data_IF_817782228054
#
_entry.id   IF_817782228054
#
_cell.length_a   1.000
_cell.length_b   1.000
_cell.length_c   1.000
_cell.angle_alpha   90.00
_cell.angle_beta   90.00
_cell.angle_gamma   90.00
#
_symmetry.space_group_name_H-M   'P 1'
#
loop_
_entity.id
_entity.type
_entity.pdbx_description
1 polymer ?
#
# COMPACT_ATOMS: atom_id res chain seq x y z
N UNK A 1 -14.56 -25.15 -48.39
CA UNK A 1 -15.19 -25.15 -47.08
C UNK A 1 -13.94 -25.30 -46.00
N UNK A 2 -13.67 -26.60 -46.33
CA UNK A 2 -12.12 -27.27 -45.06
C UNK A 2 -11.02 -26.33 -45.34
N UNK A 3 -10.84 -25.94 -45.92
CA UNK A 3 -9.42 -25.17 -46.03
C UNK A 3 -9.57 -24.23 -45.74
N UNK A 4 -10.70 -23.04 -45.78
CA UNK A 4 -11.12 -21.83 -44.91
C UNK A 4 -11.01 -21.99 -43.46
N UNK A 5 -11.73 -22.70 -43.31
CA UNK A 5 -11.53 -23.23 -41.60
C UNK A 5 -10.70 -24.05 -41.42
N UNK A 6 -9.78 -24.60 -41.43
CA UNK A 6 -8.05 -24.96 -41.53
C UNK A 6 -7.95 -23.73 -41.13
N UNK A 7 -7.45 -22.86 -42.46
CA UNK A 7 -6.93 -21.62 -42.15
C UNK A 7 -7.62 -20.46 -40.91
N UNK A 8 -7.97 -20.62 -40.76
CA UNK A 8 -8.71 -19.38 -39.90
C UNK A 8 -8.38 -20.24 -38.18
N UNK A 9 -9.11 -21.72 -38.24
CA UNK A 9 -8.24 -22.20 -36.64
C UNK A 9 -6.79 -22.13 -36.33
N UNK A 10 -5.91 -21.88 -37.55
CA UNK A 10 -4.47 -22.10 -37.81
C UNK A 10 -4.63 -20.27 -37.54
N UNK A 11 -4.98 -19.46 -38.05
CA UNK A 11 -4.81 -17.85 -37.35
C UNK A 11 -5.13 -17.68 -36.01
N UNK A 12 -6.38 -17.73 -35.06
CA UNK A 12 -6.89 -18.50 -33.91
C UNK A 12 -6.05 -19.04 -33.19
N UNK A 13 -4.82 -20.29 -33.46
CA UNK A 13 -3.92 -21.00 -32.38
C UNK A 13 -3.01 -20.13 -32.83
N UNK A 14 -2.31 -19.39 -33.88
CA UNK A 14 -1.18 -18.78 -33.84
C UNK A 14 -1.65 -17.38 -33.06
N UNK A 15 -2.48 -17.03 -33.24
CA UNK A 15 -2.97 -15.69 -32.27
C UNK A 15 -2.86 -15.72 -30.76
N UNK A 16 -3.42 -16.74 -30.51
CA UNK A 16 -3.23 -17.33 -29.16
C UNK A 16 -2.07 -17.75 -28.50
N UNK A 17 -1.00 -18.51 -29.67
CA UNK A 17 0.08 -18.50 -28.82
C UNK A 17 0.87 -17.17 -28.93
N UNK A 18 0.99 -16.31 -29.93
CA UNK A 18 1.28 -15.16 -29.65
C UNK A 18 0.97 -14.51 -28.38
N UNK A 19 -0.35 -14.63 -28.27
CA UNK A 19 -1.01 -13.63 -27.15
C UNK A 19 -0.59 -14.54 -25.87
N UNK A 20 -0.62 -16.09 -25.43
CA UNK A 20 0.19 -16.24 -24.46
C UNK A 20 1.59 -16.32 -24.29
N UNK A 21 2.34 -16.20 -25.14
CA UNK A 21 3.93 -16.32 -24.99
C UNK A 21 4.27 -15.07 -25.26
N UNK A 22 3.83 -13.95 -25.44
CA UNK A 22 4.38 -12.47 -25.63
C UNK A 22 4.94 -12.30 -23.87
N UNK A 23 5.67 -11.43 -24.18
CA UNK A 23 6.16 -10.65 -22.89
C UNK A 23 4.96 -9.72 -21.97
N UNK A 24 5.11 -9.62 -21.07
CA UNK A 24 4.01 -9.16 -20.06
C UNK A 24 4.87 -8.22 -18.95
N UNK A 25 3.85 -7.43 -18.84
CA UNK A 25 4.17 -6.13 -17.75
C UNK A 25 3.65 -7.58 -16.39
N UNK A 26 4.72 -8.33 -15.78
CA UNK A 26 4.77 -9.17 -14.53
C UNK A 26 5.61 -8.48 -13.30
N UNK A 27 4.83 -8.54 -12.13
CA UNK A 27 5.79 -8.90 -10.93
C UNK A 27 6.70 -9.40 -10.90
N UNK A 28 8.20 -8.77 -11.02
CA UNK A 28 9.24 -9.80 -9.80
C UNK A 28 9.17 -10.02 -8.38
N UNK A 29 8.55 -10.96 -8.01
CA UNK A 29 8.27 -10.99 -6.56
C UNK A 29 9.54 -11.56 -5.78
N UNK A 30 10.68 -11.03 -6.69
CA UNK A 30 11.79 -11.46 -5.60
C UNK A 30 12.16 -10.88 -4.43
N UNK A 31 12.49 -10.76 -3.11
CA UNK A 31 12.53 -9.79 -2.24
C UNK A 31 14.07 -9.49 -2.38
N UNK A 32 14.49 -7.94 -2.45
CA UNK A 32 15.51 -7.33 -3.11
C UNK A 32 15.93 -7.51 -1.29
N UNK A 33 17.47 -7.26 -1.62
CA UNK A 33 17.88 -6.78 -0.03
C UNK A 33 17.88 -5.89 0.77
N UNK A 34 17.45 -5.38 1.87
CA UNK A 34 17.56 -3.95 2.82
C UNK A 34 18.73 -3.53 2.41
N UNK A 35 18.50 -2.26 1.98
CA UNK A 35 19.48 -0.95 2.13
C UNK A 35 20.30 -0.57 3.41
N UNK A 36 19.19 -0.43 4.46
CA UNK A 36 19.14 -0.43 5.59
C UNK A 36 20.75 -0.77 6.76
N UNK A 37 21.51 -0.04 6.83
CA UNK A 37 22.94 -0.45 6.95
C UNK A 37 22.82 -1.07 8.84
N UNK A 38 23.06 -1.84 8.50
CA UNK A 38 23.25 -2.42 10.65
C UNK A 38 24.00 -1.37 11.08
N UNK A 39 23.02 -0.94 11.95
CA UNK A 39 23.09 0.17 12.98
C UNK A 39 23.09 -0.73 14.27
N UNK A 40 23.75 0.30 15.63
CA UNK A 40 23.78 -0.42 17.03
C UNK A 40 22.69 0.04 17.88
N UNK A 41 22.09 1.42 17.08
CA UNK A 41 21.07 2.09 18.25
C UNK A 41 20.06 2.70 17.51
N UNK A 42 18.94 2.96 18.03
CA UNK A 42 17.70 3.18 17.31
C UNK A 42 17.73 4.58 16.60
N UNK A 43 18.69 5.53 17.31
CA UNK A 43 19.31 6.86 16.89
C UNK A 43 19.86 7.07 15.76
N UNK A 44 20.98 6.10 15.55
CA UNK A 44 21.72 5.93 14.49
C UNK A 44 21.15 5.54 13.00
N UNK A 45 19.91 4.67 13.71
CA UNK A 45 19.12 4.00 12.59
C UNK A 45 17.99 5.12 11.70
N UNK A 46 17.88 6.33 12.73
CA UNK A 46 17.11 7.84 12.74
C UNK A 46 18.05 8.18 11.84
N UNK A 47 19.31 8.50 11.78
CA UNK A 47 20.47 9.31 11.26
C UNK A 47 20.45 8.60 9.53
N UNK A 48 20.87 7.42 10.16
CA UNK A 48 20.73 6.70 8.44
C UNK A 48 19.56 6.84 7.56
N UNK A 49 18.23 7.26 8.45
CA UNK A 49 17.23 7.06 7.58
C UNK A 49 16.79 8.75 6.65
N UNK A 50 17.09 9.45 7.81
CA UNK A 50 16.97 10.91 7.48
C UNK A 50 18.54 11.56 6.50
N UNK A 51 19.74 10.61 6.56
CA UNK A 51 20.83 10.86 5.48
C UNK A 51 20.30 10.32 4.18
N UNK A 52 19.30 9.05 4.10
CA UNK A 52 19.13 8.98 3.28
C UNK A 52 18.20 9.18 2.06
N UNK A 53 17.27 10.02 2.70
CA UNK A 53 16.19 11.19 2.39
C UNK A 53 17.17 12.18 1.87
N UNK A 54 17.66 12.51 2.58
CA UNK A 54 18.35 14.02 2.57
C UNK A 54 19.17 13.92 0.97
N UNK A 55 19.32 12.61 0.47
CA UNK A 55 20.09 12.41 -1.14
C UNK A 55 19.26 12.71 -2.15
N UNK A 56 17.94 12.87 -1.64
CA UNK A 56 17.03 13.29 -3.05
C UNK A 56 16.65 14.09 -2.65
N UNK A 57 16.73 15.65 -3.31
CA UNK A 57 16.44 17.28 -2.93
C UNK A 57 15.29 17.70 -3.14
N UNK A 58 14.83 16.76 -4.23
CA UNK A 58 13.52 16.97 -4.82
C UNK A 58 12.35 16.02 -3.89
N UNK A 59 12.66 15.50 -2.67
CA UNK A 59 11.36 15.53 -1.79
C UNK A 59 10.73 16.87 -1.08
N UNK A 60 9.28 16.92 -1.48
CA UNK A 60 8.20 17.51 -1.00
C UNK A 60 8.60 17.19 0.23
N UNK A 61 8.61 18.37 1.00
CA UNK A 61 8.64 18.91 2.60
C UNK A 61 7.10 18.46 3.35
N UNK A 62 7.32 17.52 3.80
CA UNK A 62 6.28 16.72 4.97
C UNK A 62 6.28 15.20 3.89
N UNK A 63 6.59 14.85 2.76
CA UNK A 63 6.60 13.78 2.17
C UNK A 63 7.49 12.36 2.58
N UNK A 64 8.73 13.34 3.04
CA UNK A 64 9.78 12.15 3.55
C UNK A 64 9.05 10.91 4.09
N UNK A 65 10.19 9.99 4.22
CA UNK A 65 10.31 8.68 5.01
C UNK A 65 10.53 9.30 6.15
N UNK A 66 9.93 8.98 6.91
CA UNK A 66 9.76 9.04 8.46
C UNK A 66 10.02 7.57 9.64
N UNK A 67 10.49 8.42 11.07
CA UNK A 67 10.10 7.82 12.16
C UNK A 67 9.75 8.42 12.79
N UNK A 68 8.12 8.51 13.33
CA UNK A 68 7.59 9.03 14.97
C UNK A 68 7.85 8.10 16.16
N UNK A 69 8.66 8.79 16.96
CA UNK A 69 9.15 7.94 18.01
C UNK A 69 8.08 8.37 18.96
N UNK A 70 7.69 7.46 20.14
CA UNK A 70 6.47 7.58 21.36
C UNK A 70 6.52 8.29 22.06
N UNK A 71 8.10 8.46 22.92
CA UNK A 71 8.50 9.72 23.02
C UNK A 71 10.30 9.66 22.66
N UNK A 72 11.38 8.83 22.93
CA UNK A 72 12.79 8.84 22.73
C UNK A 72 13.18 7.85 21.79
N UNK A 73 14.36 7.77 20.97
CA UNK A 73 14.73 6.71 20.60
C UNK A 73 15.13 5.33 21.18
N UNK A 74 13.94 4.71 21.05
CA UNK A 74 14.02 3.12 21.68
C UNK A 74 12.81 2.03 21.40
N UNK A 75 13.29 0.67 21.64
CA UNK A 75 12.38 -0.25 20.78
C UNK A 75 11.42 -0.08 22.25
N UNK A 76 9.92 -0.01 21.20
CA UNK A 76 8.64 0.06 21.63
C UNK A 76 8.06 -1.75 21.78
N UNK A 77 6.74 -1.52 22.30
CA UNK A 77 6.18 -3.12 22.25
C UNK A 77 5.28 -3.38 20.98
N UNK A 78 4.80 -2.17 20.70
CA UNK A 78 4.39 -2.53 18.83
C UNK A 78 5.44 -1.11 18.25
N UNK A 79 5.24 -1.54 16.98
CA UNK A 79 5.64 -0.10 15.45
C UNK A 79 4.68 -0.50 14.87
N UNK A 80 4.26 0.83 14.24
CA UNK A 80 3.54 0.98 13.02
C UNK A 80 4.20 1.30 12.10
N UNK A 81 4.01 0.65 11.00
CA UNK A 81 4.76 0.70 9.58
C UNK A 81 3.25 1.01 8.63
N UNK A 82 3.51 2.61 8.07
CA UNK A 82 2.53 3.48 7.43
C UNK A 82 3.35 2.87 6.09
N UNK A 83 2.12 2.18 4.67
CA UNK A 83 2.73 2.20 3.66
C UNK A 83 1.27 3.07 2.71
N UNK A 84 1.29 4.07 1.83
CA UNK A 84 0.59 5.01 1.19
C UNK A 84 0.66 4.64 0.00
N UNK A 85 -0.56 4.68 -0.51
CA UNK A 85 -1.63 4.70 -1.81
C UNK A 85 -0.95 5.41 -3.21
N UNK A 86 -0.99 4.79 -4.04
CA UNK A 86 -0.05 5.13 -5.45
C UNK A 86 -0.51 6.36 -5.68
N UNK A 87 0.72 7.11 -5.97
CA UNK A 87 0.77 8.78 -6.47
C UNK A 87 0.76 9.39 -4.96
N UNK A 88 0.04 8.85 -3.81
CA UNK A 88 0.09 9.62 -2.21
C UNK A 88 1.39 9.64 -1.87
N UNK A 89 1.69 9.86 -0.75
CA UNK A 89 2.40 10.51 0.37
C UNK A 89 1.80 9.96 1.52
N UNK A 90 2.65 9.89 2.87
CA UNK A 90 2.37 9.64 4.26
C UNK A 90 0.94 10.54 4.73
N UNK A 91 1.19 11.54 4.42
CA UNK A 91 -0.04 13.06 4.31
C UNK A 91 -1.25 12.29 3.64
N UNK A 92 -1.61 11.42 3.36
CA UNK A 92 -3.14 11.19 2.89
C UNK A 92 -4.15 10.54 3.91
N UNK A 93 -3.51 10.03 4.62
CA UNK A 93 -4.49 9.67 6.09
C UNK A 93 -3.52 10.50 7.54
N UNK A 94 -2.52 11.39 7.30
CA UNK A 94 -2.54 11.86 8.47
C UNK A 94 -3.80 12.81 9.24
N UNK A 95 -4.14 12.76 10.47
CA UNK A 95 -2.85 12.13 11.50
C UNK A 95 -3.87 10.84 11.78
N UNK A 96 -4.31 10.22 11.31
CA UNK A 96 -4.97 8.86 11.76
C UNK A 96 -3.54 7.43 12.49
N UNK A 97 -2.37 7.27 11.48
CA UNK A 97 -1.56 6.57 12.25
C UNK A 97 -0.94 7.29 13.26
N UNK A 98 -0.91 7.96 13.36
CA UNK A 98 0.20 9.15 14.40
C UNK A 98 -1.08 8.42 15.63
N UNK A 99 -1.92 9.02 15.96
CA UNK A 99 -3.49 9.10 16.75
C UNK A 99 -3.32 7.61 17.43
N UNK A 100 -2.90 6.43 16.52
CA UNK A 100 -3.43 5.15 16.56
C UNK A 100 -1.94 4.75 17.50
N UNK A 101 -1.10 4.94 17.35
CA UNK A 101 1.04 4.62 17.68
C UNK A 101 0.47 5.49 19.26
N UNK A 102 -0.32 6.97 18.86
CA UNK A 102 0.30 7.14 20.50
C UNK A 102 -0.51 6.49 20.96
N UNK A 103 -1.88 5.91 21.02
CA UNK A 103 -2.32 5.58 22.18
C UNK A 103 -2.09 4.19 22.85
N UNK A 104 -1.17 3.22 21.54
CA UNK A 104 -0.16 2.28 22.39
C UNK A 104 1.41 2.78 22.30
N UNK A 105 1.44 3.85 22.79
CA UNK A 105 2.68 4.19 23.64
C UNK A 105 4.02 3.87 21.94
N UNK A 106 3.94 3.55 21.06
CA UNK A 106 4.50 2.99 20.08
C UNK A 106 5.03 4.06 18.89
N UNK A 107 5.80 3.42 18.73
CA UNK A 107 6.43 4.14 17.22
C UNK A 107 6.13 3.95 16.33
N UNK A 108 6.22 5.10 15.28
CA UNK A 108 5.62 4.67 13.54
C UNK A 108 6.78 4.65 12.60
N UNK A 109 6.38 3.69 11.88
CA UNK A 109 7.36 4.27 10.46
C UNK A 109 6.28 4.51 9.54
N UNK A 110 6.89 5.99 8.60
CA UNK A 110 6.05 5.81 7.90
C UNK A 110 7.00 5.98 6.32
N UNK A 111 6.95 4.72 5.67
CA UNK A 111 7.12 4.75 4.29
C UNK A 111 7.10 6.01 3.09
N UNK A 112 8.00 5.78 2.40
CA UNK A 112 7.91 6.70 0.77
C UNK A 112 8.58 5.82 -0.01
N UNK A 113 7.30 5.53 -0.89
CA UNK A 113 7.93 4.44 -2.12
C UNK A 113 8.34 5.32 -2.90
N UNK A 114 9.34 5.01 -4.00
CA UNK A 114 9.65 4.95 -4.70
C UNK A 114 9.31 5.64 -6.18
N UNK A 115 9.73 7.48 -6.56
CA UNK A 115 9.26 8.21 -7.30
C UNK A 115 8.03 8.93 -6.49
N UNK A 116 7.62 8.76 -5.51
CA UNK A 116 6.57 9.57 -5.26
C UNK A 116 6.58 10.79 -4.10
N UNK A 117 6.10 11.64 -3.73
CA UNK A 117 6.28 12.53 -2.80
C UNK A 117 7.46 13.73 -3.10
N UNK A 118 8.23 13.50 -4.66
CA UNK A 118 8.69 14.24 -5.15
C UNK A 118 8.19 15.12 -6.52
N UNK A 119 9.09 16.33 -6.34
CA UNK A 119 8.83 17.65 -7.25
C UNK A 119 9.46 17.06 -8.81
N UNK A 120 10.55 15.96 -9.23
CA UNK A 120 11.10 15.92 -10.23
C UNK A 120 10.80 14.71 -10.31
N UNK A 121 10.90 14.01 -11.80
CA UNK A 121 11.23 12.51 -11.82
C UNK A 121 9.62 11.81 -11.06
N UNK A 122 8.79 12.47 -11.19
CA UNK A 122 7.65 11.87 -9.92
C UNK A 122 7.09 10.60 -10.97
N UNK A 123 6.71 9.49 -9.90
CA UNK A 123 6.17 8.46 -10.50
C UNK A 123 7.31 7.54 -11.62
N UNK A 124 8.32 7.96 -11.84
CA UNK A 124 9.32 7.31 -12.28
C UNK A 124 10.16 6.36 -11.69
N UNK A 125 9.11 5.37 -11.22
CA UNK A 125 10.06 4.30 -10.20
C UNK A 125 8.87 3.04 -11.16
N UNK A 126 9.75 1.43 -10.78
CA UNK A 126 8.74 0.06 -10.69
C UNK A 126 8.32 0.06 -9.62
N UNK A 127 7.67 -0.68 -9.69
CA UNK A 127 6.93 -1.90 -8.89
C UNK A 127 7.84 -2.74 -8.02
N UNK A 128 9.37 -2.87 -8.75
CA UNK A 128 10.15 -3.42 -7.54
C UNK A 128 11.07 -2.59 -7.12
N UNK A 129 11.01 -1.06 -6.99
CA UNK A 129 11.82 0.02 -6.41
C UNK A 129 10.79 0.25 -5.40
N UNK A 130 9.20 0.28 -5.40
CA UNK A 130 8.32 -0.01 -4.10
C UNK A 130 8.55 -0.79 -3.32
N UNK A 131 8.79 -2.26 -3.49
CA UNK A 131 9.04 -3.47 -3.00
C UNK A 131 10.50 -3.36 -2.15
N UNK A 132 11.51 -2.55 -2.72
CA UNK A 132 12.91 -2.01 -2.19
C UNK A 132 12.24 -0.99 -1.14
N UNK A 133 11.44 -0.46 -1.35
CA UNK A 133 10.77 0.96 -0.42
C UNK A 133 10.18 0.27 1.06
N UNK A 134 9.74 -0.66 0.24
CA UNK A 134 8.56 -1.84 1.73
C UNK A 134 9.66 -2.27 2.20
N UNK A 135 10.69 -3.02 1.49
CA UNK A 135 11.40 -3.55 2.67
C UNK A 135 12.24 -3.19 3.79
N UNK A 136 13.08 -1.78 3.33
CA UNK A 136 13.82 -0.88 3.39
C UNK A 136 12.72 -0.71 5.04
N UNK A 137 11.90 0.02 4.53
CA UNK A 137 11.12 0.48 5.83
C UNK A 137 10.54 -0.64 6.69
N UNK A 138 10.07 -2.10 6.76
CA UNK A 138 10.21 -2.78 7.43
C UNK A 138 11.23 -3.30 8.29
N UNK A 139 12.23 -3.48 7.61
CA UNK A 139 13.50 -3.23 8.63
C UNK A 139 13.62 -2.53 9.49
N UNK A 140 13.48 -0.99 9.17
CA UNK A 140 13.40 -0.03 10.28
C UNK A 140 12.44 -0.30 11.48
N UNK A 141 11.41 -0.93 10.81
CA UNK A 141 10.15 -0.79 11.37
C UNK A 141 10.19 -1.79 12.96
N UNK A 142 10.72 -3.11 12.04
CA UNK A 142 11.09 -4.39 12.82
C UNK A 142 12.67 -3.86 13.68
N UNK A 143 12.98 -3.20 13.92
CA UNK A 143 14.01 -2.92 14.77
C UNK A 143 13.77 -2.25 15.82
N UNK A 144 12.45 -1.45 15.18
CA UNK A 144 12.17 -0.48 16.59
C UNK A 144 10.96 -0.78 16.92
N UNK A 145 10.86 -2.16 16.95
CA UNK A 145 8.98 -2.87 17.69
C UNK A 145 9.91 -3.92 17.43
N UNK A 146 9.07 -4.31 18.85
CA UNK A 146 9.15 -5.92 18.87
C UNK A 146 7.99 -6.72 18.24
N UNK A 147 6.96 -6.17 18.01
CA UNK A 147 5.52 -6.45 16.62
C UNK A 147 5.55 -5.40 15.94
N UNK A 148 5.23 -6.07 14.66
CA UNK A 148 4.80 -4.54 14.23
C UNK A 148 3.22 -4.58 13.03
N UNK A 149 2.96 -3.60 13.38
CA UNK A 149 1.53 -4.04 12.54
C UNK A 149 1.80 -2.71 11.55
N UNK A 150 1.57 -3.29 10.12
CA UNK A 150 1.05 -2.94 8.93
C UNK A 150 0.28 -1.74 9.00
N UNK A 151 0.04 -0.48 8.80
CA UNK A 151 -1.34 0.50 8.05
C UNK A 151 -1.29 0.70 6.58
N UNK A 152 -1.99 0.15 5.97
CA UNK A 152 -2.16 1.06 4.23
C UNK A 152 -3.29 1.05 3.70
N UNK A 153 -2.79 2.02 2.48
CA UNK A 153 -3.98 2.73 2.09
C UNK A 153 -3.76 1.97 0.63
N UNK A 154 -4.68 2.05 -0.19
CA UNK A 154 -4.80 1.58 -1.75
C UNK A 154 -4.04 0.34 -2.06
N UNK A 155 -3.19 0.96 -2.95
CA UNK A 155 -2.07 -0.17 -3.83
C UNK A 155 -0.86 -0.42 -2.45
N UNK A 156 -0.66 0.81 -1.28
CA UNK A 156 -0.35 -0.02 -0.26
C UNK A 156 -0.80 -1.37 0.75
N UNK A 157 -2.13 -1.71 0.70
CA UNK A 157 -2.27 -3.11 0.99
C UNK A 157 -1.55 -4.10 -0.16
N UNK A 158 -2.12 -3.93 -1.47
CA UNK A 158 -1.52 -5.73 -2.17
C UNK A 158 0.40 -5.37 -1.95
N UNK A 159 1.33 -4.32 -1.83
CA UNK A 159 2.65 -4.48 -1.37
C UNK A 159 2.46 -4.98 -0.04
N UNK A 160 1.51 -4.93 1.47
CA UNK A 160 1.88 -5.03 2.73
C UNK A 160 1.51 -7.05 2.64
N UNK A 161 0.83 -7.23 1.25
CA UNK A 161 0.27 -8.83 1.06
C UNK A 161 1.86 -8.96 0.70
N UNK A 162 2.13 -8.67 -0.10
CA UNK A 162 3.87 -9.18 -0.84
C UNK A 162 4.92 -9.22 0.62
N UNK A 163 4.68 -8.26 1.52
CA UNK A 163 5.73 -8.54 2.85
C UNK A 163 5.16 -9.51 3.10
N UNK A 164 4.11 -9.33 3.64
CA UNK A 164 3.51 -10.44 4.80
C UNK A 164 3.79 -12.28 4.17
N UNK A 165 4.22 -12.27 2.63
CA UNK A 165 4.52 -13.47 1.93
C UNK A 165 6.31 -14.21 2.13
N UNK A 166 6.74 -12.56 2.48
CA UNK A 166 8.07 -13.33 3.05
C UNK A 166 8.38 -13.70 4.30
N UNK A 167 8.41 -15.02 4.33
CA UNK A 167 8.61 -16.16 5.04
C UNK A 167 9.22 -15.49 6.70
N UNK A 168 10.43 -14.60 6.01
CA UNK A 168 11.54 -14.53 7.41
C UNK A 168 10.41 -13.23 8.53
N UNK A 169 9.58 -12.56 7.77
CA UNK A 169 8.89 -11.53 8.37
C UNK A 169 7.62 -12.01 8.94
N UNK A 170 6.88 -13.15 9.11
CA UNK A 170 5.81 -13.58 9.76
C UNK A 170 6.05 -13.07 11.43
N UNK A 171 6.74 -13.54 11.77
CA UNK A 171 6.63 -14.04 13.28
C UNK A 171 6.80 -12.42 14.16
N UNK A 172 7.05 -11.21 13.20
CA UNK A 172 6.94 -9.84 13.49
C UNK A 172 5.93 -9.56 13.34
N UNK A 173 5.49 -9.80 12.40
CA UNK A 173 4.38 -9.44 12.03
C UNK A 173 2.59 -9.63 12.61
N UNK A 174 2.29 -8.28 13.20
CA UNK A 174 1.06 -8.53 14.34
C UNK A 174 -0.16 -8.73 13.90
N UNK A 175 -0.01 -7.72 13.08
CA UNK A 175 -1.95 -7.58 12.57
C UNK A 175 -1.29 -6.12 11.01
N UNK A 176 -2.58 -6.57 10.65
CA UNK A 176 -2.67 -5.48 9.37
C UNK A 176 -4.10 -4.64 9.63
N UNK A 177 -3.94 -3.21 8.53
CA UNK A 177 -5.45 -2.13 8.43
C UNK A 177 -5.67 -1.81 7.62
N UNK A 178 -6.28 -1.90 6.62
CA UNK A 178 -5.93 -1.58 5.19
C UNK A 178 -7.36 -0.86 5.28
N UNK A 179 -7.25 0.06 4.56
CA UNK A 179 -8.18 1.27 4.19
C UNK A 179 -8.00 1.68 2.47
N UNK A 180 -9.18 1.35 1.71
CA UNK A 180 -9.54 0.98 0.77
C UNK A 180 -8.72 0.12 -0.36
N UNK A 181 -8.00 -0.35 0.57
CA UNK A 181 -7.47 -1.52 -0.29
C UNK A 181 -7.79 -2.35 -2.15
N UNK A 182 -6.45 -1.81 -3.03
CA UNK A 182 -6.70 -1.91 -4.03
C UNK A 182 -6.49 -3.47 -4.49
N UNK A 183 -7.28 -4.52 -3.94
CA UNK A 183 -7.10 -5.29 -4.82
C UNK A 183 -8.15 -5.89 -6.13
N UNK A 184 -8.05 -4.85 -6.64
CA UNK A 184 -8.62 -4.24 -8.32
C UNK A 184 -9.30 -2.83 -8.80
N UNK A 185 -8.28 -2.05 -9.81
CA UNK A 185 -8.80 -1.32 -9.84
C UNK A 185 -10.75 -0.82 -10.27
N UNK A 186 -11.49 -0.10 -10.41
CA UNK A 186 -12.53 -0.12 -10.56
C UNK A 186 -13.29 0.32 -11.93
N UNK A 187 -11.96 0.49 -12.86
CA UNK A 187 -12.45 0.57 -14.48
C UNK A 187 -11.98 -0.88 -14.89
N UNK A 188 -13.04 -1.46 -15.64
CA UNK A 188 -13.20 -2.93 -15.84
C UNK A 188 -12.21 -3.15 -17.08
N UNK A 189 -11.47 -2.53 -17.65
CA UNK A 189 -10.34 -2.38 -18.44
C UNK A 189 -8.75 -2.95 -18.11
N UNK A 190 -9.12 -2.53 -16.72
CA UNK A 190 -7.94 -2.93 -16.54
C UNK A 190 -6.96 -3.42 -15.95
N UNK A 191 -7.42 -4.94 -16.26
CA UNK A 191 -6.65 -5.94 -16.86
C UNK A 191 -5.93 -5.83 -17.78
N UNK A 192 -6.07 -5.17 -18.71
CA UNK A 192 -5.37 -4.41 -20.10
C UNK A 192 -4.18 -4.40 -19.94
N UNK A 193 -3.97 -3.20 -18.55
CA UNK A 193 -2.74 -2.62 -18.12
C UNK A 193 -1.55 -4.01 -18.21
N UNK A 194 -1.98 -4.92 -17.76
CA UNK A 194 -0.42 -6.24 -17.97
C UNK A 194 -1.13 -7.13 -19.39
N UNK A 195 -1.80 -6.67 -20.13
CA UNK A 195 -1.59 -7.35 -21.31
C UNK A 195 0.01 -7.79 -22.05
N UNK A 196 -0.08 -8.41 -22.69
CA UNK A 196 1.20 -8.57 -24.15
C UNK A 196 1.46 -7.08 -24.20
N UNK A 197 2.68 -7.07 -24.49
CA UNK A 197 3.66 -5.11 -24.63
C UNK A 197 3.05 -3.81 -24.18
N UNK A 198 1.96 -4.16 -23.10
CA UNK A 198 1.01 -3.28 -22.82
C UNK A 198 1.45 -1.92 -22.36
N UNK A 199 2.99 -1.77 -22.27
CA UNK A 199 4.43 -0.68 -21.55
C UNK A 199 4.13 0.23 -23.01
N UNK A 200 4.03 -0.40 -24.46
CA UNK A 200 4.51 -0.04 -25.62
C UNK A 200 3.06 0.56 -26.07
N UNK A 201 1.74 -0.31 -25.93
CA UNK A 201 0.70 -0.23 -26.82
C UNK A 201 -0.33 1.32 -25.92
N UNK A 202 -0.57 0.91 -24.45
CA UNK A 202 -1.22 1.57 -23.17
C UNK A 202 -1.13 2.95 -23.76
N UNK A 203 0.45 3.60 -23.51
CA UNK A 203 0.03 4.74 -23.48
C UNK A 203 0.13 5.30 -25.06
N UNK A 204 0.12 4.53 -26.25
CA UNK A 204 -0.47 4.88 -27.28
C UNK A 204 -1.55 5.71 -27.46
N UNK A 205 -2.71 4.37 -26.84
CA UNK A 205 -3.86 4.37 -27.25
C UNK A 205 -4.42 5.02 -26.56
N UNK A 206 -3.79 5.11 -25.26
CA UNK A 206 -4.73 6.20 -24.52
C UNK A 206 -4.60 7.35 -23.28
N UNK A 207 -3.03 7.72 -24.16
CA UNK A 207 -2.28 8.83 -23.43
C UNK A 207 -0.96 8.73 -22.96
N UNK A 208 0.13 9.06 -22.97
CA UNK A 208 1.38 9.15 -22.48
C UNK A 208 0.96 9.25 -21.37
N UNK A 209 0.03 10.17 -20.63
CA UNK A 209 0.10 10.86 -19.18
C UNK A 209 -1.17 10.99 -18.89
N UNK A 210 -0.99 10.74 -17.42
CA UNK A 210 -2.56 10.72 -16.93
C UNK A 210 -2.29 11.82 -15.46
N UNK A 211 -3.30 12.57 -15.51
CA UNK A 211 -4.03 13.87 -14.39
C UNK A 211 -5.02 14.01 -14.37
N UNK A 212 -5.33 14.57 -12.61
CA UNK A 212 -6.34 14.93 -12.31
C UNK A 212 -6.24 15.95 -11.50
N UNK A 213 -7.77 16.49 -11.35
CA UNK A 213 -7.14 17.92 -10.69
C UNK A 213 -7.59 17.84 -8.98
N UNK A 214 -6.36 18.27 -7.99
CA UNK A 214 -6.22 18.35 -6.71
C UNK A 214 -7.91 19.28 -6.43
N UNK A 215 -8.42 18.59 -5.23
CA UNK A 215 -9.41 19.24 -4.46
C UNK A 215 -9.30 20.23 -3.51
N UNK A 216 -7.72 20.08 -3.42
CA UNK A 216 -7.44 21.55 -2.51
C UNK A 216 -5.57 21.42 -2.62
N UNK A 217 -4.72 22.89 -2.02
CA UNK A 217 -3.44 22.85 -2.32
C UNK A 217 -3.22 21.52 -1.51
N UNK A 218 -3.36 21.30 -0.27
CA UNK A 218 -2.85 20.07 0.29
C UNK A 218 -2.61 18.84 -0.26
N UNK A 219 -3.78 18.55 -0.92
CA UNK A 219 -3.91 17.32 -2.33
C UNK A 219 -2.85 17.77 -3.40
N UNK A 220 -2.62 18.88 -4.18
CA UNK A 220 -2.05 19.44 -4.91
C UNK A 220 -0.56 19.28 -4.29
N UNK A 221 -0.12 19.56 -2.95
CA UNK A 221 0.93 19.49 -2.45
C UNK A 221 1.55 18.07 -2.14
N UNK A 222 0.47 16.99 -2.04
CA UNK A 222 0.89 15.71 -1.03
C UNK A 222 0.75 14.45 -2.39
N UNK A 223 -0.14 14.77 -3.38
CA UNK A 223 -0.33 13.95 -4.45
C UNK A 223 0.49 14.05 -5.74
N UNK A 224 0.81 13.22 -6.38
CA UNK A 224 1.77 13.25 -8.00
C UNK A 224 0.27 13.26 -8.44
N UNK A 225 -0.13 14.26 -9.09
CA UNK A 225 -1.71 14.77 -9.99
C UNK A 225 -0.82 14.46 -11.49
N UNK A 226 -0.17 14.46 -11.56
CA UNK A 226 0.33 14.33 -13.48
C UNK A 226 1.67 13.07 -13.55
N UNK A 227 1.06 12.47 -13.91
CA UNK A 227 2.54 11.07 -14.12
C UNK A 227 1.83 10.43 -15.13
N UNK A 228 3.31 9.35 -15.54
CA UNK A 228 3.29 8.34 -16.82
C UNK A 228 1.87 7.92 -16.71
N UNK A 229 1.51 7.33 -18.08
CA UNK A 229 0.56 6.40 -17.64
C UNK A 229 1.47 4.77 -17.97
N UNK A 230 2.55 4.99 -17.77
CA UNK A 230 3.62 3.65 -17.33
C UNK A 230 3.16 3.13 -15.78
N UNK A 231 3.39 4.41 -15.38
CA UNK A 231 3.14 4.49 -13.70
C UNK A 231 1.79 3.16 -13.41
N UNK A 232 0.65 3.70 -14.18
CA UNK A 232 -0.47 2.79 -13.64
C UNK A 232 -0.31 1.46 -13.89
N UNK A 233 0.85 1.03 -15.26
CA UNK A 233 1.40 -0.24 -15.30
C UNK A 233 2.37 -1.06 -14.20
N UNK A 234 2.81 -0.80 -13.82
CA UNK A 234 3.76 -0.47 -12.34
C UNK A 234 2.63 -1.32 -11.19
N UNK A 235 1.72 0.05 -10.70
CA UNK A 235 0.57 0.07 -10.03
C UNK A 235 0.08 -1.98 -10.18
N UNK A 236 -0.35 -1.86 -11.61
CA UNK A 236 -1.30 -3.15 -11.74
C UNK A 236 -0.16 -4.16 -12.13
N UNK A 237 0.80 -4.53 -12.39
CA UNK A 237 1.73 -5.58 -11.71
C UNK A 237 1.45 -6.12 -10.21
N UNK A 238 1.58 -5.05 -9.41
CA UNK A 238 1.42 -5.01 -7.77
C UNK A 238 -0.18 -6.16 -7.77
N UNK A 239 -0.25 -5.18 -7.78
CA UNK A 239 -2.50 -5.57 -7.63
C UNK A 239 -2.53 -6.78 -8.43
N UNK A 240 -2.19 -6.75 -9.74
CA UNK A 240 -2.29 -8.00 -9.86
C UNK A 240 -2.05 -9.56 -9.78
N UNK A 241 -0.64 -9.47 -9.31
CA UNK A 241 0.02 -10.15 -8.41
C UNK A 241 -0.69 -10.89 -7.33
N UNK A 242 -0.77 -9.80 -6.12
CA UNK A 242 -1.56 -10.15 -5.01
C UNK A 242 -3.06 -10.39 -4.52
N UNK A 243 -3.63 -10.13 -6.02
CA UNK A 243 -4.99 -10.43 -6.57
C UNK A 243 -5.06 -12.58 -6.33
N UNK A 244 -3.79 -12.70 -7.76
CA UNK A 244 -3.96 -14.06 -7.53
C UNK A 244 -2.85 -14.43 -6.79
N UNK A 245 -2.96 -14.35 -5.55
CA UNK A 245 -1.97 -15.26 -4.70
C UNK A 245 -2.85 -15.95 -4.31
N UNK A 246 -2.21 -17.19 -4.16
CA UNK A 246 -3.12 -18.54 -3.21
C UNK A 246 -2.51 -18.38 -1.70
N UNK A 247 -3.67 -17.95 -1.09
CA UNK A 247 -3.17 -17.85 0.31
C UNK A 247 -3.16 -18.85 0.94
N UNK A 248 -2.22 -19.19 2.15
CA UNK A 248 -1.76 -19.71 2.99
C UNK A 248 -2.48 -19.68 4.04
N UNK A 249 -2.25 -20.98 4.66
CA UNK A 249 -2.94 -21.13 6.01
C UNK A 249 -3.15 -20.51 7.20
N UNK A 250 -1.68 -19.82 7.06
CA UNK A 250 -1.66 -18.60 8.81
C UNK A 250 -1.11 -17.26 8.67
N UNK A 251 -2.18 -16.54 8.16
CA UNK A 251 -2.02 -15.02 8.56
C UNK A 251 -2.37 -14.19 9.48
N UNK A 252 -1.91 -12.99 9.85
CA UNK A 252 -1.62 -12.05 10.64
C UNK A 252 -3.08 -11.55 10.73
N UNK A 253 -3.72 -11.17 11.44
CA UNK A 253 -4.98 -10.42 11.60
C UNK A 253 -5.03 -9.54 11.24
N UNK A 254 -6.40 -9.30 10.51
CA UNK A 254 -6.33 -7.99 9.41
C UNK A 254 -8.12 -7.51 10.06
N UNK A 255 -7.95 -5.81 9.82
CA UNK A 255 -8.92 -5.15 9.67
C UNK A 255 -9.09 -4.72 8.58
N UNK A 256 -10.32 -4.68 7.68
CA UNK A 256 -10.52 -3.80 6.24
C UNK A 256 -11.48 -3.10 6.31
N UNK A 257 -10.83 -1.54 6.24
CA UNK A 257 -11.84 -0.50 6.20
C UNK A 257 -12.15 -0.15 4.39
N UNK A 258 -13.68 -0.32 3.89
CA UNK A 258 -13.54 0.05 2.58
C UNK A 258 -15.50 0.74 2.25
N UNK A 259 -15.17 1.64 1.38
CA UNK A 259 -16.35 2.29 1.39
C UNK A 259 -17.12 1.76 -0.35
N UNK A 260 -18.36 1.89 0.29
CA UNK A 260 -19.31 1.77 -1.21
C UNK A 260 -18.75 1.93 -2.03
N UNK A 261 -18.84 1.70 -3.61
CA UNK A 261 -19.00 2.39 -4.63
C UNK A 261 -17.86 3.30 -5.03
N UNK A 262 -16.50 3.25 -4.21
CA UNK A 262 -15.33 3.81 -3.89
C UNK A 262 -15.28 4.32 -5.37
N UNK A 263 -15.06 5.32 -5.84
CA UNK A 263 -14.59 6.04 -6.81
C UNK A 263 -13.00 5.35 -7.94
N UNK A 264 -12.19 4.81 -7.05
CA UNK A 264 -11.20 4.40 -7.88
C UNK A 264 -10.86 3.13 -7.82
N UNK A 265 -11.19 2.24 -7.07
CA UNK A 265 -11.22 0.49 -6.77
C UNK A 265 -12.18 -0.07 -6.29
N UNK A 266 -12.07 -1.58 -6.89
CA UNK A 266 -13.82 -2.35 -7.17
C UNK A 266 -13.88 -2.41 -5.60
N UNK A 267 -14.51 -1.86 -4.49
CA UNK A 267 -14.66 -2.59 -3.14
C UNK A 267 -14.91 -4.12 -2.97
N UNK A 268 -15.89 -4.58 -4.16
CA UNK A 268 -15.70 -5.97 -4.01
C UNK A 268 -15.28 -6.93 -4.15
N UNK A 269 -13.84 -6.42 -4.62
CA UNK A 269 -12.35 -7.06 -4.78
C UNK A 269 -11.81 -6.79 -3.57
N UNK A 270 -11.98 -5.90 -2.81
CA UNK A 270 -11.56 -5.75 -1.40
C UNK A 270 -12.30 -6.40 -0.46
N UNK A 271 -14.00 -6.73 -0.20
CA UNK A 271 -14.51 -7.67 0.61
C UNK A 271 -14.02 -8.95 0.60
N UNK A 272 -14.13 -9.40 -0.94
CA UNK A 272 -13.87 -10.83 -1.40
C UNK A 272 -12.16 -11.06 -0.79
N UNK A 273 -11.28 -10.31 -0.97
CA UNK A 273 -10.06 -10.62 -0.38
C UNK A 273 -9.97 -10.87 0.83
N UNK A 274 -10.90 -9.95 1.85
CA UNK A 274 -10.79 -10.26 3.51
C UNK A 274 -11.52 -11.12 3.41
N UNK A 275 -12.66 -11.46 2.73
CA UNK A 275 -13.76 -12.93 3.14
C UNK A 275 -12.53 -14.39 2.81
N UNK A 276 -11.55 -14.34 2.19
CA UNK A 276 -10.70 -15.72 1.45
C UNK A 276 -9.80 -15.59 2.74
N UNK A 277 -8.70 -13.87 3.24
CA UNK A 277 -8.05 -14.20 4.60
C UNK A 277 -7.83 -15.30 5.03
N UNK A 278 -7.03 -16.38 5.47
CA UNK A 278 -7.14 -17.35 6.42
C UNK A 278 -6.71 -16.50 8.03
N UNK A 279 -6.90 -15.88 8.84
CA UNK A 279 -7.10 -15.72 9.86
C UNK A 279 -8.31 -15.44 10.95
N UNK A 280 -7.76 -16.13 12.39
CA UNK A 280 -8.92 -16.28 13.13
C UNK A 280 -9.53 -14.80 13.52
N UNK A 281 -8.50 -13.91 12.99
CA UNK A 281 -9.08 -12.39 13.69
C UNK A 281 -9.15 -11.30 12.61
N UNK A 282 -9.81 -11.37 11.72
CA UNK A 282 -10.58 -10.43 11.02
C UNK A 282 -11.55 -9.66 11.39
N UNK A 283 -11.58 -8.42 10.86
CA UNK A 283 -12.89 -7.67 11.22
C UNK A 283 -13.18 -6.60 9.42
N UNK A 284 -14.23 -6.16 9.14
CA UNK A 284 -14.72 -5.60 7.95
C UNK A 284 -15.57 -4.47 8.40
N UNK A 285 -14.85 -3.09 7.94
CA UNK A 285 -15.52 -2.03 8.11
C UNK A 285 -15.94 -1.40 7.05
N UNK A 286 -17.49 -1.79 7.14
CA UNK A 286 -18.25 -0.69 5.77
C UNK A 286 -17.83 1.33 6.54
N UNK A 287 -17.82 0.99 5.56
CA UNK A 287 -17.29 3.31 5.55
C UNK A 287 -18.82 3.55 5.44
N UNK A 288 -19.80 4.72 6.38
CA UNK A 288 -21.14 4.50 6.08
C UNK A 288 -20.65 6.12 4.87
N UNK A 289 -21.61 5.65 4.06
CA UNK A 289 -22.32 6.81 2.88
C UNK A 289 -23.22 7.43 2.29
N UNK A 290 -24.09 7.23 3.88
CA UNK A 290 -25.81 7.45 3.72
C UNK A 290 -26.05 9.29 3.22
N UNK A 291 -25.16 9.84 3.49
CA UNK A 291 -25.28 11.46 2.67
C UNK A 291 -23.81 11.81 2.15
N UNK A 292 -22.88 10.98 1.80
CA UNK A 292 -21.79 11.96 0.94
C UNK A 292 -21.32 11.31 -0.15
N UNK A 293 -20.41 12.00 -0.83
CA UNK A 293 -20.06 11.74 -1.92
C UNK A 293 -18.85 10.49 -2.01
N UNK A 294 -18.85 9.24 -2.36
CA UNK A 294 -18.19 8.41 -2.41
C UNK A 294 -16.79 8.40 -2.68
N UNK A 295 -15.85 8.52 -1.10
CA UNK A 295 -14.55 9.06 -1.50
C UNK A 295 -13.44 7.41 -1.60
N UNK A 296 -12.66 7.90 -2.13
CA UNK A 296 -11.48 6.82 -2.32
C UNK A 296 -10.33 7.01 -0.87
N UNK A 297 -9.99 7.96 -0.48
CA UNK A 297 -9.40 8.26 0.57
C UNK A 297 -10.57 8.73 1.40
N UNK A 298 -10.99 8.12 2.83
CA UNK A 298 -11.92 8.61 3.08
C UNK A 298 -11.90 9.04 4.99
N UNK A 299 -10.46 9.11 5.24
CA UNK A 299 -9.83 9.52 6.69
C UNK A 299 -8.62 10.20 6.14
N UNK A 300 -8.19 11.12 6.97
CA UNK A 300 -6.96 11.77 6.76
C UNK A 300 -7.59 13.21 6.67
N UNK A 301 -6.61 14.97 7.03
CA UNK A 301 -6.66 16.16 7.79
C UNK A 301 -7.15 16.71 6.26
N UNK A 302 -6.94 16.34 5.47
CA UNK A 302 -6.77 16.51 3.77
C UNK A 302 -7.95 16.08 3.23
N UNK A 303 -8.48 14.98 2.92
CA UNK A 303 -9.88 14.06 2.33
C UNK A 303 -10.80 14.19 3.42
N UNK A 304 -10.45 13.66 4.26
CA UNK A 304 -12.11 13.47 4.85
C UNK A 304 -12.00 13.38 6.56
N UNK A 305 -11.50 14.53 7.31
CA UNK A 305 -11.24 14.70 8.55
C UNK A 305 -12.15 14.48 9.56
N UNK A 306 -13.61 14.67 9.22
CA UNK A 306 -14.79 14.34 10.21
C UNK A 306 -14.71 12.39 10.33
N UNK A 307 -14.04 11.54 9.58
CA UNK A 307 -13.97 10.21 9.81
C UNK A 307 -12.64 9.71 10.54
N UNK A 308 -11.56 10.82 10.66
CA UNK A 308 -10.80 10.25 11.72
C UNK A 308 -10.84 9.39 12.90
N UNK A 309 -11.77 10.27 13.67
CA UNK A 309 -12.07 9.55 15.36
C UNK A 309 -12.75 8.53 14.85
N UNK A 310 -13.55 7.63 13.82
CA UNK A 310 -14.07 6.72 14.02
C UNK A 310 -13.10 5.79 13.90
N UNK A 311 -11.99 5.73 12.62
CA UNK A 311 -11.21 5.12 11.86
C UNK A 311 -10.10 4.51 13.28
N UNK A 312 -10.06 5.75 13.79
CA UNK A 312 -8.81 5.69 15.33
C UNK A 312 -9.17 4.60 15.94
N UNK A 313 -10.54 5.09 16.27
CA UNK A 313 -11.10 4.44 17.76
C UNK A 313 -12.24 2.67 17.20
N UNK A 314 -12.23 2.72 15.88
CA UNK A 314 -12.50 1.33 15.57
C UNK A 314 -11.10 0.52 15.63
N UNK A 315 -9.72 1.12 14.59
CA UNK A 315 -8.43 0.50 14.76
C UNK A 315 -7.86 -0.04 15.92
N UNK A 316 -7.74 0.96 16.94
CA UNK A 316 -7.63 0.63 18.27
C UNK A 316 -8.76 0.00 18.84
N UNK A 317 -9.95 -0.36 18.73
CA UNK A 317 -10.49 -1.48 19.68
C UNK A 317 -10.46 -2.70 18.62
N UNK A 318 -10.01 -3.00 17.36
CA UNK A 318 -9.58 -3.77 16.85
C UNK A 318 -7.84 -4.22 17.33
N UNK A 319 -7.20 -3.77 17.57
CA UNK A 319 -6.14 -4.01 17.99
C UNK A 319 -5.50 -4.42 19.76
N UNK A 320 -6.95 -3.84 20.44
CA UNK A 320 -6.99 -4.13 21.63
C UNK A 320 -7.29 -5.94 21.94
N UNK A 321 -8.34 -6.27 21.23
CA UNK A 321 -8.98 -7.67 20.39
C UNK A 321 -7.71 -8.45 20.53
N UNK A 322 -6.83 -7.77 20.44
CA UNK A 322 -5.72 -9.12 19.82
C UNK A 322 -4.53 -9.44 20.90
N UNK A 323 -4.89 -10.52 22.51
CA UNK A 323 -4.40 -11.16 23.34
C UNK A 323 -2.87 -10.75 22.44
N UNK A 324 -2.10 -9.82 23.07
CA UNK A 324 -0.67 -9.35 23.20
C UNK A 324 0.25 -9.43 24.53
N UNK A 325 0.26 -10.40 24.61
CA UNK A 325 1.23 -10.58 26.19
C UNK A 325 2.03 -9.60 26.30
N UNK A 326 2.18 -8.48 27.41
CA UNK A 326 3.00 -7.40 27.73
C UNK A 326 1.72 -5.99 27.20
N UNK A 327 1.42 -6.02 26.43
CA UNK A 327 0.72 -4.45 26.30
C UNK A 327 -0.78 -4.49 27.52
N UNK A 328 0.25 -3.36 28.65
CA UNK A 328 -0.55 -2.54 29.62
C UNK A 328 -1.09 -1.30 28.57
N UNK A 329 -2.32 -1.31 28.32
CA UNK A 329 -3.38 -0.60 27.79
C UNK A 329 -3.49 0.29 28.93
N UNK A 330 -2.94 1.19 29.13
CA UNK A 330 -3.12 2.75 30.11
C UNK A 330 -4.94 2.82 29.75
N UNK A 331 -5.33 3.01 31.34
CA UNK A 331 -6.74 3.24 31.03
C UNK A 331 -6.73 4.69 30.89
N UNK A 332 -7.67 5.12 29.75
CA UNK A 332 -7.92 6.63 29.69
C UNK A 332 -8.99 7.06 30.71
N UNK A 333 -9.60 6.41 31.17
CA UNK A 333 -10.45 7.00 32.89
C UNK A 333 -9.77 7.28 34.28
N UNK A 334 -8.36 6.87 33.96
CA UNK A 334 -7.86 7.62 35.61
C UNK A 334 -7.09 9.04 35.62
#
# INVERSE_FOLDING_TARGET
>A
MEHIFIAVFSMFALFYAFFKFSPRPILDPKRPDTKVLATKTASELEDWLVNHEAQNPHIVNGAEACIKWAAEPKVTELCFLYIHGFSATRQEIAPVTELIADHFNANAVYARLSGHGVTQDSMNATAEDWLQSVVDSWEIASRIGKKVVLIATSTGAPLSIWLNEQIELKNQLHAMIFLSPNFKIKNPLGFMLTWPWAQYWIPYIFGKERKWEPENELAEKYWTHRYATTAVIEMQKVVDWASNLKQSSAHPALATFYMKNDPTINHRAAVNFHKKWQSDYKVLHPVDTNYETPQHVFVGDIAAPQRNEWCVKASIKFLESLSVDGIQVSDPLN
#
